data_IF_283034542387
#
_entry.id   IF_283034542387
#
_cell.length_a   1.000
_cell.length_b   1.000
_cell.length_c   1.000
_cell.angle_alpha   90.00
_cell.angle_beta   90.00
_cell.angle_gamma   90.00
#
_symmetry.space_group_name_H-M   'P 1'
#
loop_
_entity.id
_entity.type
_entity.pdbx_description
1 polymer ?
#
# COMPACT_ATOMS: atom_id res chain seq x y z
N UNK A 1 15.55 28.55 -1.39
CA UNK A 1 15.84 28.39 0.37
C UNK A 1 14.93 27.62 0.71
N UNK A 2 15.10 26.23 0.80
CA UNK A 2 13.75 25.55 2.16
C UNK A 2 13.36 26.46 3.28
N UNK A 3 12.28 27.08 2.82
CA UNK A 3 11.57 27.22 4.22
C UNK A 3 11.38 26.31 5.48
N UNK A 4 11.78 27.06 7.20
CA UNK A 4 11.45 26.43 7.69
C UNK A 4 10.76 25.71 8.42
N UNK A 5 9.24 26.13 7.94
CA UNK A 5 8.16 25.54 7.26
C UNK A 5 8.46 23.79 6.53
N UNK A 6 8.75 24.01 5.75
CA UNK A 6 8.76 22.68 4.87
C UNK A 6 9.29 21.02 6.07
N UNK A 7 10.64 21.87 6.99
CA UNK A 7 11.07 20.47 7.47
C UNK A 7 9.52 20.00 8.83
N UNK A 8 9.09 21.35 9.40
CA UNK A 8 7.87 20.70 10.22
C UNK A 8 6.91 20.21 9.22
N UNK A 9 6.76 20.46 8.33
CA UNK A 9 5.41 19.93 7.30
C UNK A 9 6.17 18.24 7.14
N UNK A 10 7.39 17.96 6.66
CA UNK A 10 7.59 16.38 6.28
C UNK A 10 7.58 15.81 7.98
N UNK A 11 8.02 16.43 8.98
CA UNK A 11 7.88 15.53 10.01
C UNK A 11 6.41 15.42 10.52
N UNK A 12 6.02 16.60 10.64
CA UNK A 12 4.23 16.36 10.03
C UNK A 12 3.76 15.57 9.57
N UNK A 13 4.06 15.04 8.50
CA UNK A 13 3.38 14.16 7.83
C UNK A 13 3.96 12.70 8.06
N UNK A 14 4.62 12.86 9.20
CA UNK A 14 5.52 10.94 9.66
C UNK A 14 6.92 10.43 9.05
N UNK A 15 6.95 11.89 8.65
CA UNK A 15 8.98 11.37 8.71
C UNK A 15 9.30 11.51 9.47
N UNK A 16 10.61 10.69 9.70
CA UNK A 16 11.54 11.14 10.74
C UNK A 16 12.39 11.99 10.24
N UNK A 17 12.49 13.08 11.69
CA UNK A 17 13.58 14.30 10.98
C UNK A 17 15.00 13.92 10.26
N UNK A 18 16.18 12.65 9.99
CA UNK A 18 17.07 12.58 9.53
C UNK A 18 16.62 12.29 8.10
N UNK A 19 15.19 11.59 7.41
CA UNK A 19 14.49 11.63 6.29
C UNK A 19 14.17 12.99 5.85
N UNK A 20 13.49 13.71 6.43
CA UNK A 20 13.07 15.03 6.55
C UNK A 20 13.87 15.76 5.79
N UNK A 21 15.21 15.84 6.30
CA UNK A 21 16.28 16.74 6.22
C UNK A 21 16.79 16.08 4.58
N UNK A 22 16.68 14.73 4.56
CA UNK A 22 17.51 14.50 3.37
C UNK A 22 16.44 14.89 2.05
N UNK A 23 15.26 14.84 2.47
CA UNK A 23 14.67 14.93 1.63
C UNK A 23 14.47 16.47 1.14
N UNK A 24 14.07 17.24 2.05
CA UNK A 24 15.07 18.79 1.63
C UNK A 24 16.28 19.28 0.91
N UNK A 25 16.90 18.07 0.82
CA UNK A 25 18.37 17.89 -0.38
C UNK A 25 17.65 17.91 -1.52
N UNK A 26 16.54 17.25 -1.82
CA UNK A 26 16.41 16.80 -3.31
C UNK A 26 14.94 17.79 -3.33
N UNK A 27 15.24 19.33 -4.08
CA UNK A 27 14.43 20.03 -4.60
C UNK A 27 13.21 19.24 -5.33
N UNK A 28 13.20 18.87 -5.92
CA UNK A 28 12.51 18.31 -7.03
C UNK A 28 11.41 17.00 -5.96
N UNK A 29 11.74 16.62 -5.45
CA UNK A 29 11.13 15.30 -4.20
C UNK A 29 10.33 16.56 -3.20
N UNK A 30 11.00 17.19 -3.05
CA UNK A 30 11.24 18.06 -1.90
C UNK A 30 9.46 19.14 -2.37
N UNK A 31 9.40 19.39 -3.54
CA UNK A 31 8.39 19.90 -4.33
C UNK A 31 6.71 19.59 -4.66
N UNK A 32 7.20 18.37 -5.04
CA UNK A 32 6.19 17.31 -5.12
C UNK A 32 5.69 16.54 -3.91
N UNK A 33 5.92 16.37 -2.99
CA UNK A 33 5.51 16.62 -1.11
C UNK A 33 4.80 17.29 -1.58
N UNK A 34 5.12 18.60 -0.81
CA UNK A 34 4.29 20.01 -0.75
C UNK A 34 3.62 20.03 -1.36
N UNK A 35 3.56 20.36 -2.84
CA UNK A 35 1.93 19.78 -3.62
C UNK A 35 0.91 18.86 -3.62
N UNK A 36 1.73 17.49 -2.98
CA UNK A 36 0.59 16.02 -2.78
C UNK A 36 -0.29 16.34 -1.51
N UNK A 37 0.88 16.76 -0.24
CA UNK A 37 0.66 17.24 0.62
C UNK A 37 -1.20 18.23 0.91
N UNK A 38 -0.19 19.59 -0.02
CA UNK A 38 -1.40 20.57 -0.16
C UNK A 38 -2.81 20.15 -0.75
N UNK A 39 -2.78 19.36 -1.77
CA UNK A 39 -3.88 18.77 -2.62
C UNK A 39 -4.62 18.06 -1.58
N UNK A 40 -3.91 16.89 -0.57
CA UNK A 40 -4.48 15.90 0.22
C UNK A 40 -5.61 16.80 0.98
N UNK A 41 -4.66 17.73 2.12
CA UNK A 41 -5.29 19.15 2.60
C UNK A 41 -6.77 19.41 2.27
N UNK A 42 -6.48 19.77 0.99
CA UNK A 42 -8.06 20.77 0.36
C UNK A 42 -9.01 19.27 0.06
N UNK A 43 -8.31 18.27 0.04
CA UNK A 43 -9.46 17.01 -0.04
C UNK A 43 -9.73 16.39 0.92
N UNK A 44 -8.97 16.14 2.19
CA UNK A 44 -9.36 16.41 3.60
C UNK A 44 -10.05 17.17 4.40
N UNK A 45 -10.35 18.45 4.12
CA UNK A 45 -10.59 19.70 5.14
C UNK A 45 -10.03 19.70 6.13
N UNK A 46 -8.92 18.45 6.72
CA UNK A 46 -8.55 18.97 8.12
C UNK A 46 -6.90 18.10 7.92
N UNK A 47 -6.72 18.04 9.20
CA UNK A 47 -5.37 17.56 8.87
C UNK A 47 -4.69 16.33 8.85
N UNK A 48 -3.47 16.24 8.06
CA UNK A 48 -2.84 15.01 7.27
C UNK A 48 -2.66 13.80 8.30
N UNK A 49 -2.72 12.84 8.61
CA UNK A 49 -2.78 11.89 9.72
C UNK A 49 -1.76 11.50 8.66
N UNK A 50 -0.30 10.81 10.00
CA UNK A 50 0.81 10.08 9.88
C UNK A 50 0.69 8.99 8.62
N UNK A 51 0.06 8.30 9.14
CA UNK A 51 0.40 7.03 7.83
C UNK A 51 -0.08 7.21 6.29
N UNK A 52 -1.92 8.18 6.16
CA UNK A 52 -1.40 9.29 5.03
C UNK A 52 -0.12 9.46 4.65
N UNK A 53 0.45 10.96 5.30
CA UNK A 53 1.33 11.49 5.14
C UNK A 53 2.73 10.32 4.80
N UNK A 54 3.05 9.44 5.07
CA UNK A 54 3.96 7.92 4.75
C UNK A 54 3.76 7.96 3.57
N UNK A 55 2.29 7.41 3.07
CA UNK A 55 1.90 7.29 1.95
C UNK A 55 2.22 8.10 0.42
N UNK A 56 1.86 9.39 0.95
CA UNK A 56 2.13 10.55 0.26
C UNK A 56 3.52 10.83 -0.55
N UNK A 57 4.32 10.54 0.86
CA UNK A 57 6.20 10.59 0.64
C UNK A 57 6.61 9.17 -0.67
N UNK A 58 5.70 8.23 -0.09
CA UNK A 58 6.22 7.02 -1.14
C UNK A 58 5.69 7.15 -2.70
N UNK A 59 4.30 7.63 -2.81
CA UNK A 59 3.92 7.86 -3.83
C UNK A 59 4.58 8.98 -4.39
N UNK A 60 5.21 10.11 -4.44
CA UNK A 60 6.39 11.37 -4.84
C UNK A 60 7.54 10.35 -4.97
N UNK A 61 7.95 9.58 -4.30
CA UNK A 61 9.32 9.31 -4.20
C UNK A 61 9.47 8.26 -5.60
N UNK A 62 8.07 7.62 -5.64
CA UNK A 62 8.23 6.47 -6.77
C UNK A 62 7.64 6.84 -8.12
N UNK A 63 6.89 7.63 -7.90
CA UNK A 63 5.74 8.02 -9.29
C UNK A 63 6.57 8.90 -10.20
N UNK A 64 6.71 8.20 -11.77
CA UNK A 64 7.19 9.05 -12.66
C UNK A 64 6.46 9.82 -13.47
N UNK A 65 5.20 9.40 -13.82
CA UNK A 65 4.13 10.09 -14.16
C UNK A 65 3.34 11.38 -13.46
N UNK A 66 3.87 12.56 -13.71
CA UNK A 66 3.51 13.62 -12.97
C UNK A 66 2.03 14.15 -12.88
N UNK A 67 1.44 13.63 -14.18
CA UNK A 67 0.08 14.09 -14.95
C UNK A 67 -0.96 12.99 -13.58
N UNK A 68 -0.49 11.97 -13.31
CA UNK A 68 -1.05 11.38 -12.10
C UNK A 68 -1.60 11.37 -11.18
N UNK A 69 0.05 11.88 -10.18
CA UNK A 69 -0.54 12.90 -8.73
C UNK A 69 -1.67 13.17 -8.21
N UNK A 70 -2.07 14.04 -8.83
CA UNK A 70 -3.54 14.41 -8.63
C UNK A 70 -4.66 13.38 -8.58
N UNK A 71 -4.42 12.64 -9.44
CA UNK A 71 -5.39 11.43 -9.34
C UNK A 71 -5.11 10.33 -8.27
N UNK A 72 -3.92 9.92 -7.82
CA UNK A 72 -3.68 9.02 -6.86
C UNK A 72 -3.45 9.51 -5.80
N UNK A 73 -3.12 10.73 -5.58
CA UNK A 73 -3.39 11.80 -4.10
C UNK A 73 -4.60 11.90 -3.73
N UNK A 74 -5.87 11.72 -4.64
CA UNK A 74 -7.36 11.94 -4.24
C UNK A 74 -7.70 10.87 -3.56
N UNK A 75 -7.16 9.07 -4.24
CA UNK A 75 -7.32 8.01 -3.67
C UNK A 75 -6.70 8.22 -2.15
N UNK A 76 -5.52 8.15 -2.04
CA UNK A 76 -5.07 8.49 -0.54
C UNK A 76 -5.33 9.23 0.31
N UNK A 77 -6.01 10.43 0.00
CA UNK A 77 -6.59 10.97 1.02
C UNK A 77 -7.90 10.74 1.06
N UNK A 78 -8.77 10.01 0.16
CA UNK A 78 -9.99 9.56 0.58
C UNK A 78 -9.73 7.91 0.89
N UNK A 79 -8.96 7.78 1.67
CA UNK A 79 -8.22 6.19 2.22
C UNK A 79 -8.98 4.98 1.20
N UNK A 80 -8.92 5.11 -0.22
CA UNK A 80 -9.38 3.95 -0.61
C UNK A 80 -7.97 3.39 -1.13
N UNK A 81 -6.80 4.55 -0.89
CA UNK A 81 -5.58 3.42 -0.99
C UNK A 81 -5.10 3.87 0.56
N UNK A 82 -4.93 3.17 1.10
CA UNK A 82 -4.59 3.07 2.44
C UNK A 82 -3.43 2.23 3.34
N UNK A 83 -2.89 1.07 2.17
CA UNK A 83 -1.71 0.26 2.54
C UNK A 83 -0.42 0.47 1.50
N UNK A 84 0.73 0.27 1.77
CA UNK A 84 1.90 0.26 0.52
C UNK A 84 1.51 -1.05 -0.31
N UNK A 85 0.49 -1.84 -0.50
CA UNK A 85 0.70 -2.77 -0.89
C UNK A 85 0.00 -2.08 -2.32
N UNK A 86 -1.49 -1.43 -1.91
CA UNK A 86 -1.78 -1.06 -2.53
C UNK A 86 -1.82 0.22 -3.45
N UNK A 87 -0.74 0.71 -2.78
CA UNK A 87 -0.14 2.13 -3.52
C UNK A 87 0.89 1.78 -4.57
N UNK A 88 1.69 0.45 -3.95
CA UNK A 88 2.54 -0.14 -5.40
C UNK A 88 1.94 -1.14 -6.90
N UNK A 89 0.22 -1.58 -6.36
CA UNK A 89 -0.02 -1.71 -7.06
C UNK A 89 -0.75 -0.66 -8.43
N UNK A 90 -1.38 0.07 -7.98
CA UNK A 90 -1.41 1.93 -8.28
C UNK A 90 -0.43 2.36 -9.69
N UNK A 91 0.65 2.48 -8.53
CA UNK A 91 1.85 2.51 -9.14
C UNK A 91 2.13 2.08 -10.23
N UNK A 92 2.16 0.27 -10.53
CA UNK A 92 2.16 -0.39 -11.15
C UNK A 92 0.96 -0.14 -12.35
N UNK A 93 -0.12 0.28 -12.26
CA UNK A 93 -1.35 -0.07 -12.93
C UNK A 93 -0.94 0.96 -14.24
N UNK A 94 -0.64 2.37 -13.14
CA UNK A 94 -0.43 3.73 -13.95
C UNK A 94 0.96 3.42 -14.72
N UNK A 95 1.81 2.81 -14.74
CA UNK A 95 3.20 2.68 -15.52
C UNK A 95 2.66 1.93 -16.91
N UNK A 96 1.87 0.68 -16.77
CA UNK A 96 1.38 0.02 -17.47
C UNK A 96 0.18 0.35 -18.31
N UNK A 97 -0.79 1.44 -18.01
CA UNK A 97 -1.43 1.97 -18.84
C UNK A 97 -1.90 3.38 -18.78
N UNK A 98 -0.12 4.01 -19.89
CA UNK A 98 0.14 5.27 -19.59
C UNK A 98 -0.92 6.21 -20.84
N UNK A 99 -2.52 5.56 -21.66
CA UNK A 99 -2.80 6.51 -22.21
C UNK A 99 -4.35 6.67 -21.00
N UNK A 100 -4.43 8.07 -21.32
CA UNK A 100 -6.10 8.22 -20.87
C UNK A 100 -7.41 8.33 -21.49
N UNK A 101 -8.61 7.63 -20.82
CA UNK A 101 -8.76 8.58 -19.87
C UNK A 101 -8.60 6.79 -18.90
N UNK A 102 -8.43 6.79 -17.33
CA UNK A 102 -7.71 5.73 -16.74
C UNK A 102 -9.28 5.41 -16.36
N UNK A 103 -9.62 4.11 -17.16
CA UNK A 103 -10.69 3.08 -15.91
C UNK A 103 -10.54 2.73 -15.07
N UNK A 104 -11.31 3.73 -14.70
CA UNK A 104 -11.49 4.16 -12.89
C UNK A 104 -11.87 2.42 -11.94
N UNK A 105 -12.89 1.67 -13.00
CA UNK A 105 -13.32 0.71 -12.35
C UNK A 105 -12.29 -0.49 -12.39
N UNK A 106 -11.56 -0.57 -13.64
CA UNK A 106 -10.66 -1.63 -13.51
C UNK A 106 -8.91 -1.33 -12.43
N UNK A 107 -8.97 0.13 -12.26
CA UNK A 107 -7.82 0.43 -11.93
C UNK A 107 -8.28 0.10 -10.04
N UNK A 108 -9.73 0.38 -9.65
CA UNK A 108 -10.00 -0.04 -8.45
C UNK A 108 -9.82 -1.83 -8.16
N UNK A 109 -9.96 -2.12 -8.82
CA UNK A 109 -10.07 -3.84 -9.34
C UNK A 109 -8.74 -4.15 -8.59
N UNK A 110 -7.78 -3.53 -9.65
CA UNK A 110 -6.66 -3.97 -9.90
C UNK A 110 -5.37 -3.58 -8.47
N UNK A 111 -6.17 -2.31 -7.74
CA UNK A 111 -5.43 -2.06 -6.50
C UNK A 111 -5.87 -2.31 -5.44
N UNK A 112 -7.31 -3.49 -5.69
CA UNK A 112 -7.46 -3.91 -4.51
C UNK A 112 -8.14 -2.88 -3.42
N UNK A 113 -9.54 -1.28 -4.00
CA UNK A 113 -9.63 -0.34 -3.38
C UNK A 113 -11.02 -0.70 -3.01
N UNK A 114 -11.69 -1.35 -1.64
CA UNK A 114 -12.95 -1.45 -1.47
C UNK A 114 -12.38 -3.19 -1.13
N UNK A 115 -11.64 -4.46 -1.56
CA UNK A 115 -11.46 -4.98 -1.12
C UNK A 115 -11.24 -5.05 0.84
N UNK A 116 -12.12 -5.59 1.15
CA UNK A 116 -11.74 -6.21 2.73
C UNK A 116 -11.96 -7.30 2.86
N UNK A 117 -10.66 -8.06 3.27
CA UNK A 117 -10.43 -9.30 3.90
C UNK A 117 -10.97 -9.89 5.07
N UNK A 118 -11.76 -10.34 5.28
CA UNK A 118 -12.42 -10.83 6.76
C UNK A 118 -11.62 -11.73 7.33
N UNK A 119 -11.53 -12.50 8.37
CA UNK A 119 -11.55 -13.62 8.68
C UNK A 119 -11.58 -15.06 8.24
N UNK A 120 -12.83 -14.57 8.25
CA UNK A 120 -13.52 -16.17 7.51
C UNK A 120 -13.02 -16.75 6.33
N UNK A 121 -12.86 -15.32 5.95
CA UNK A 121 -12.35 -15.40 3.75
C UNK A 121 -10.42 -15.92 3.88
N UNK A 122 -9.95 -15.60 5.55
CA UNK A 122 -8.64 -15.68 5.69
C UNK A 122 -8.36 -17.42 6.58
N UNK A 123 -9.74 -18.15 7.13
CA UNK A 123 -9.68 -18.89 7.02
C UNK A 123 -10.23 -19.97 5.93
N UNK A 124 -11.08 -19.56 5.01
CA UNK A 124 -11.12 -20.30 4.50
C UNK A 124 -10.32 -20.76 3.07
N UNK A 125 -9.27 -19.76 2.76
CA UNK A 125 -8.15 -19.60 1.50
C UNK A 125 -7.03 -20.44 2.52
N UNK A 126 -7.17 -20.87 3.71
CA UNK A 126 -5.61 -21.70 4.30
C UNK A 126 -6.51 -22.98 3.79
N UNK A 127 -7.90 -23.13 4.79
CA UNK A 127 -8.62 -24.22 4.85
C UNK A 127 -8.29 -24.89 2.93
N UNK A 128 -8.27 -24.45 2.39
CA UNK A 128 -8.78 -24.75 0.90
C UNK A 128 -7.03 -25.08 0.21
N UNK A 129 -6.10 -24.16 0.62
CA UNK A 129 -4.48 -24.41 0.95
C UNK A 129 -4.26 -25.69 1.34
N UNK A 130 -4.26 -26.11 2.17
CA UNK A 130 -4.31 -27.50 3.46
C UNK A 130 -4.87 -28.45 2.28
N UNK A 131 -6.07 -28.15 1.95
CA UNK A 131 -6.87 -29.73 1.72
C UNK A 131 -6.21 -29.79 -0.08
N UNK A 132 -5.79 -28.64 -1.03
CA UNK A 132 -5.04 -29.26 -2.14
C UNK A 132 -3.62 -30.09 -1.86
N UNK A 133 -2.87 -29.62 -0.84
CA UNK A 133 -2.55 -30.50 -0.47
C UNK A 133 -2.34 -31.53 -0.07
N UNK A 134 -3.25 -31.51 0.97
CA UNK A 134 -3.78 -32.72 2.09
C UNK A 134 -2.84 -34.28 2.26
N UNK A 135 -3.10 -34.76 0.59
CA UNK A 135 -2.21 -36.36 0.71
C UNK A 135 -0.33 -35.91 0.72
N UNK A 136 -0.25 -34.96 0.38
CA UNK A 136 1.12 -34.94 0.50
C UNK A 136 1.71 -34.57 1.94
N UNK A 137 0.83 -33.64 2.82
CA UNK A 137 0.64 -33.38 4.55
C UNK A 137 0.55 -34.75 5.26
N UNK A 138 0.00 -35.37 4.77
CA UNK A 138 -0.35 -37.23 5.30
C UNK A 138 0.61 -37.87 5.29
N UNK A 139 1.50 -37.76 4.19
CA UNK A 139 2.55 -38.92 3.91
C UNK A 139 4.07 -37.96 4.86
N UNK A 140 3.97 -36.63 4.02
CA UNK A 140 5.53 -36.46 4.71
C UNK A 140 5.24 -35.78 6.35
N UNK A 141 4.17 -35.37 6.69
CA UNK A 141 4.20 -34.58 8.30
C UNK A 141 4.51 -33.18 8.18
N UNK A 142 5.22 -33.35 9.64
CA UNK A 142 6.31 -32.50 9.51
C UNK A 142 7.65 -32.15 8.51
N UNK A 143 8.00 -33.49 7.86
CA UNK A 143 8.86 -32.98 6.49
C UNK A 143 8.12 -31.81 5.26
N UNK A 144 6.93 -31.46 5.38
CA UNK A 144 6.16 -30.82 4.31
C UNK A 144 6.61 -29.47 4.50
N UNK A 145 6.69 -28.68 3.27
CA UNK A 145 7.24 -27.58 3.62
C UNK A 145 5.94 -26.16 3.58
N UNK A 146 5.85 -26.31 5.12
CA UNK A 146 5.03 -25.37 5.35
C UNK A 146 5.30 -24.37 4.78
N UNK A 147 6.06 -23.25 4.34
CA UNK A 147 6.55 -22.40 3.86
C UNK A 147 5.24 -22.26 2.44
N UNK A 148 5.63 -23.16 1.66
CA UNK A 148 4.81 -23.31 0.43
C UNK A 148 3.11 -22.85 0.70
N UNK A 149 2.48 -23.53 2.06
CA UNK A 149 1.04 -23.09 1.97
C UNK A 149 1.01 -21.59 2.62
N UNK A 150 2.03 -21.54 3.41
CA UNK A 150 1.63 -20.11 3.77
C UNK A 150 2.24 -18.88 2.58
N UNK A 151 3.01 -19.23 1.03
CA UNK A 151 3.06 -18.64 0.51
C UNK A 151 1.59 -18.68 -0.93
N UNK A 152 1.46 -19.80 -0.90
CA UNK A 152 -0.02 -20.06 -1.49
C UNK A 152 -1.46 -19.22 -0.78
N UNK A 153 -1.28 -18.79 0.51
CA UNK A 153 -2.26 -18.70 1.17
C UNK A 153 -2.18 -16.95 1.17
N UNK A 154 -0.86 -16.86 1.25
CA UNK A 154 -0.28 -15.07 1.31
C UNK A 154 -0.53 -14.81 -0.38
N UNK A 155 -0.90 -15.02 -0.85
CA UNK A 155 -0.74 -15.29 -2.53
C UNK A 155 -2.34 -15.06 -3.01
N UNK A 156 -3.27 -15.47 -2.41
CA UNK A 156 -4.86 -15.44 -2.14
C UNK A 156 -5.66 -14.86 -1.93
N UNK A 157 -4.67 -14.33 -0.43
CA UNK A 157 -4.85 -13.13 0.58
C UNK A 157 -4.48 -12.02 0.29
N UNK A 158 -4.12 -11.51 -1.18
CA UNK A 158 -2.90 -10.33 -1.70
C UNK A 158 -3.57 -8.90 -1.14
N UNK A 159 -4.75 -8.93 -0.44
CA UNK A 159 -5.18 -6.82 -0.25
C UNK A 159 -5.33 -7.67 1.96
N UNK A 160 -5.28 -8.83 1.85
CA UNK A 160 -5.53 -8.45 3.47
C UNK A 160 -4.75 -7.79 4.37
N UNK A 161 -4.70 -7.33 5.39
CA UNK A 161 -4.18 -6.59 6.62
C UNK A 161 -2.88 -7.60 6.60
N UNK A 162 -2.03 -7.58 6.31
CA UNK A 162 -0.66 -8.51 6.67
C UNK A 162 -0.26 -8.90 7.91
N UNK A 163 -0.76 -7.99 9.03
CA UNK A 163 -0.74 -8.25 10.56
C UNK A 163 -1.77 -9.24 10.77
N UNK A 164 -3.23 -9.32 10.23
CA UNK A 164 -4.27 -9.76 11.02
C UNK A 164 -4.19 -11.56 10.22
N UNK A 165 -3.58 -11.56 8.35
CA UNK A 165 -3.18 -12.33 8.07
C UNK A 165 -2.09 -13.09 8.34
N UNK A 166 -1.30 -12.70 8.70
CA UNK A 166 0.09 -13.33 9.48
C UNK A 166 -0.31 -13.77 10.49
N UNK A 167 -0.96 -13.17 11.59
CA UNK A 167 -1.80 -13.53 12.96
C UNK A 167 -2.25 -15.16 13.02
N UNK A 168 -2.99 -14.59 11.89
CA UNK A 168 -4.40 -16.13 11.69
C UNK A 168 -3.19 -17.72 10.99
N UNK A 169 -2.46 -17.05 10.15
CA UNK A 169 -1.50 -17.72 9.32
C UNK A 169 -0.36 -18.30 10.51
N UNK A 170 0.07 -17.71 11.71
CA UNK A 170 1.24 -18.17 12.48
C UNK A 170 0.32 -19.30 13.70
N UNK A 171 -0.82 -19.47 13.89
CA UNK A 171 -2.11 -20.22 15.01
C UNK A 171 -1.70 -21.33 14.39
N UNK A 172 -1.36 -21.64 12.49
CA UNK A 172 -1.32 -22.71 11.92
C UNK A 172 -0.26 -23.68 12.15
N UNK A 173 1.15 -22.78 12.66
CA UNK A 173 2.47 -23.47 13.14
C UNK A 173 2.24 -24.03 14.67
#
# INVERSE_FOLDING_TARGET
MATPDSLALFTGLGLSENKARETLKNEALSTQLREAATQAHQILGSTIDKATGVLLYDLVSRLRDTRRRSFLVSYIANKKIHTGLQLSAALEYVRSHPQDPIDTKDFEQECGVGVVVTPEQIEEAVESTINKHQLQLLAERYRFNMGLLMGEARAALRWADGEVAGQTLSLME
#
